data_IF_604796456511
#
_entry.id   IF_604796456511
#
_cell.length_a   1.000
_cell.length_b   1.000
_cell.length_c   1.000
_cell.angle_alpha   90.00
_cell.angle_beta   90.00
_cell.angle_gamma   90.00
#
_symmetry.space_group_name_H-M   'P 1'
#
loop_
_entity.id
_entity.type
_entity.pdbx_description
1 polymer ?
#
# COMPACT_ATOMS: atom_id res chain seq x y z
N UNK A 1 0.41 3.29 9.87
CA UNK A 1 1.42 3.32 8.44
C UNK A 1 1.94 4.44 7.89
N UNK A 2 3.11 4.35 7.43
CA UNK A 2 3.69 5.45 6.53
C UNK A 2 4.45 4.66 5.27
N UNK A 3 3.74 5.24 4.23
CA UNK A 3 4.71 5.11 2.86
C UNK A 3 5.63 5.80 2.67
N UNK A 4 7.04 4.89 2.13
CA UNK A 4 8.47 5.41 2.26
C UNK A 4 8.56 5.51 0.67
N UNK A 5 8.19 4.67 -0.37
CA UNK A 5 8.86 4.76 -2.07
C UNK A 5 7.34 3.63 -2.33
N UNK A 6 6.82 4.12 -3.55
CA UNK A 6 6.34 3.26 -4.67
C UNK A 6 6.89 3.29 -6.00
N UNK A 7 7.34 2.19 -6.29
CA UNK A 7 7.39 1.99 -8.08
C UNK A 7 6.55 1.11 -8.60
N UNK A 8 5.90 1.64 -9.78
CA UNK A 8 4.96 1.16 -10.58
C UNK A 8 5.44 1.18 -12.04
N UNK A 9 5.27 -0.60 -12.53
CA UNK A 9 5.84 -0.76 -13.54
C UNK A 9 7.13 -1.14 -13.57
N UNK A 10 8.32 -1.39 -14.19
CA UNK A 10 9.32 -1.78 -14.50
C UNK A 10 9.92 -1.40 -16.01
N UNK A 11 11.14 -1.77 -16.52
CA UNK A 11 12.38 -1.15 -17.32
C UNK A 11 11.25 -2.68 -18.73
N UNK A 12 10.64 -3.82 -18.03
CA UNK A 12 10.69 -4.59 -18.91
C UNK A 12 9.13 -4.34 -19.89
N UNK A 13 9.49 -4.79 -20.96
CA UNK A 13 8.74 -4.25 -22.40
C UNK A 13 6.83 -4.93 -22.15
N UNK A 14 7.04 -6.15 -21.30
CA UNK A 14 5.92 -6.69 -21.00
C UNK A 14 4.17 -6.11 -21.13
N UNK A 15 3.49 -6.28 -21.25
CA UNK A 15 2.43 -5.39 -21.04
C UNK A 15 1.70 -5.50 -19.49
N UNK A 16 2.42 -6.28 -18.39
CA UNK A 16 2.08 -6.14 -17.28
C UNK A 16 2.98 -5.12 -16.25
N UNK A 17 4.40 -4.87 -17.21
CA UNK A 17 5.22 -3.82 -16.87
C UNK A 17 4.89 -2.19 -16.55
N UNK A 18 3.44 -2.11 -16.92
CA UNK A 18 3.21 -0.53 -16.62
C UNK A 18 1.51 -1.00 -16.06
N UNK A 19 1.22 0.49 -15.99
CA UNK A 19 -0.07 0.27 -15.27
C UNK A 19 -0.86 1.95 -15.72
N UNK A 20 -1.28 1.77 -17.03
CA UNK A 20 -2.19 2.73 -17.62
C UNK A 20 -1.11 3.30 -18.54
N UNK A 21 -1.02 4.66 -18.53
CA UNK A 21 -0.08 5.89 -18.60
C UNK A 21 1.60 5.91 -18.04
N UNK A 22 1.68 4.71 -16.83
CA UNK A 22 2.56 4.59 -15.99
C UNK A 22 3.61 3.51 -16.41
N UNK A 23 4.59 4.13 -16.62
CA UNK A 23 5.57 3.22 -16.77
C UNK A 23 7.18 3.04 -16.06
N UNK A 24 7.67 2.48 -15.37
CA UNK A 24 8.96 2.47 -14.41
C UNK A 24 8.68 3.82 -13.83
N UNK A 25 7.74 4.32 -13.41
CA UNK A 25 7.73 5.54 -12.15
C UNK A 25 8.10 5.16 -10.75
N UNK A 26 9.08 6.14 -10.49
CA UNK A 26 9.19 6.19 -8.88
C UNK A 26 8.43 7.20 -8.40
N UNK A 27 8.14 7.00 -6.98
CA UNK A 27 7.13 8.14 -6.00
C UNK A 27 8.24 7.83 -4.99
N UNK A 28 9.07 8.97 -4.27
CA UNK A 28 9.05 9.15 -2.88
C UNK A 28 8.33 9.97 -2.29
N UNK A 29 7.62 9.14 -1.28
CA UNK A 29 6.96 9.50 -0.41
C UNK A 29 8.00 10.05 1.20
N UNK A 30 8.83 9.32 0.90
CA UNK A 30 9.70 9.89 2.60
C UNK A 30 10.39 11.37 2.50
N UNK A 31 9.64 12.61 2.51
CA UNK A 31 10.19 13.76 2.34
C UNK A 31 10.12 14.46 3.99
N UNK A 32 10.27 13.93 5.33
CA UNK A 32 9.92 13.76 6.26
C UNK A 32 8.38 14.93 6.51
N UNK A 33 7.43 14.50 5.91
CA UNK A 33 6.29 15.31 5.75
C UNK A 33 5.05 14.16 5.75
N UNK A 34 4.49 14.39 6.60
CA UNK A 34 2.87 13.39 7.30
C UNK A 34 2.22 13.30 5.93
N UNK A 35 1.97 14.75 5.24
CA UNK A 35 1.20 15.00 4.08
C UNK A 35 1.88 14.62 2.86
N UNK A 36 1.73 14.02 1.31
CA UNK A 36 2.29 14.17 0.18
C UNK A 36 1.39 14.93 -0.77
N UNK A 37 1.57 15.72 -1.08
CA UNK A 37 0.94 16.50 -2.35
C UNK A 37 1.49 16.07 -3.58
N UNK A 38 0.16 15.91 -4.13
CA UNK A 38 0.72 15.22 -5.58
C UNK A 38 0.19 16.48 -6.65
N UNK A 39 1.05 16.89 -7.11
CA UNK A 39 0.51 18.08 -8.07
C UNK A 39 1.03 17.89 -9.90
N UNK A 40 -0.03 18.33 -10.60
CA UNK A 40 0.13 17.77 -12.01
C UNK A 40 -0.76 18.50 -12.82
N UNK A 41 -0.42 18.61 -14.06
CA UNK A 41 -1.90 18.95 -14.88
C UNK A 41 -2.32 17.91 -15.11
N UNK A 42 -3.98 17.95 -15.94
CA UNK A 42 -4.69 17.05 -16.49
C UNK A 42 -4.26 15.88 -16.70
N UNK A 43 -4.26 14.64 -16.71
CA UNK A 43 -3.72 13.58 -17.44
C UNK A 43 -2.21 12.78 -17.54
N UNK A 44 -2.14 13.85 -16.41
CA UNK A 44 -0.27 13.57 -16.41
C UNK A 44 -0.38 11.96 -15.30
N UNK A 45 -1.19 11.31 -14.73
CA UNK A 45 -1.63 10.20 -14.48
C UNK A 45 -1.74 10.31 -12.99
N UNK A 46 -1.71 11.37 -11.88
CA UNK A 46 -2.06 11.46 -10.91
C UNK A 46 -3.04 10.75 -10.42
N UNK A 47 -4.43 10.53 -10.86
CA UNK A 47 -5.37 9.57 -9.83
C UNK A 47 -5.04 7.75 -10.90
N UNK A 48 -4.41 7.80 -11.42
CA UNK A 48 -3.66 6.63 -11.96
C UNK A 48 -2.71 5.82 -10.62
N UNK A 49 -2.14 6.99 -10.37
CA UNK A 49 -1.33 6.66 -8.81
C UNK A 49 -1.85 6.21 -7.80
N UNK A 50 -3.06 6.88 -7.24
CA UNK A 50 -3.94 6.44 -6.43
C UNK A 50 -4.90 5.05 -6.72
N UNK A 51 -5.13 5.16 -7.58
CA UNK A 51 -5.49 3.88 -8.58
C UNK A 51 -4.58 2.78 -8.28
N UNK A 52 -3.49 2.86 -8.55
CA UNK A 52 -2.25 1.53 -8.75
C UNK A 52 -2.20 1.29 -7.22
N UNK A 53 -2.44 2.49 -6.30
CA UNK A 53 -2.08 2.16 -5.02
C UNK A 53 -3.51 1.55 -4.27
N UNK A 54 -4.56 1.58 -4.25
CA UNK A 54 -5.46 1.32 -4.09
C UNK A 54 -5.86 -0.40 -4.88
N UNK A 55 -5.54 -0.61 -5.47
CA UNK A 55 -5.64 -2.00 -6.06
C UNK A 55 -4.22 -2.95 -5.64
N UNK A 56 -3.24 -2.24 -4.91
CA UNK A 56 -2.02 -3.25 -4.38
C UNK A 56 -2.52 -3.26 -3.28
N UNK A 57 -3.50 -2.86 -2.61
CA UNK A 57 -3.83 -3.01 -0.98
C UNK A 57 -5.15 -3.28 -0.78
N UNK A 58 -6.12 -3.35 -1.99
CA UNK A 58 -6.94 -4.56 -1.88
C UNK A 58 -6.27 -5.65 -2.52
N UNK A 59 -5.53 -6.10 -3.06
CA UNK A 59 -5.48 -7.21 -4.09
C UNK A 59 -4.56 -8.04 -2.18
N UNK A 60 -3.70 -6.86 -1.71
CA UNK A 60 -3.20 -7.93 -0.46
C UNK A 60 -4.25 -8.46 0.54
N UNK A 61 -5.07 -7.10 0.65
CA UNK A 61 -6.50 -7.43 1.89
C UNK A 61 -6.99 -8.85 1.12
N UNK A 62 -7.52 -9.14 0.10
CA UNK A 62 -8.00 -10.36 -0.63
C UNK A 62 -7.33 -11.39 -0.87
N UNK A 63 -6.36 -11.28 -0.48
CA UNK A 63 -5.38 -12.02 -0.54
C UNK A 63 -4.83 -13.21 -2.07
N UNK A 64 -5.26 -11.92 -2.85
CA UNK A 64 -4.66 -12.04 -4.51
C UNK A 64 -3.01 -12.47 -4.46
N UNK A 65 -2.94 -13.94 -4.94
CA UNK A 65 -1.89 -15.00 -5.69
C UNK A 65 -1.27 -14.12 -6.30
N UNK A 66 -1.72 -13.74 -7.57
CA UNK A 66 -0.93 -12.55 -8.69
C UNK A 66 -1.09 -10.78 -8.73
N UNK A 67 -0.09 -10.65 -8.49
CA UNK A 67 -0.06 -9.08 -8.88
C UNK A 67 -0.76 -8.64 -10.27
N UNK A 68 -1.69 -7.77 -10.25
CA UNK A 68 -2.31 -7.55 -11.38
C UNK A 68 -1.32 -6.80 -12.18
N UNK A 69 -0.32 -5.98 -11.88
CA UNK A 69 0.72 -5.38 -12.31
C UNK A 69 1.94 -5.21 -11.72
N UNK A 70 3.74 -5.39 -12.31
CA UNK A 70 4.96 -5.13 -11.42
C UNK A 70 4.54 -3.70 -10.69
N UNK A 71 5.16 -3.70 -9.59
CA UNK A 71 5.22 -2.66 -8.63
C UNK A 71 6.65 -2.92 -7.67
N UNK A 72 7.16 -1.93 -6.89
CA UNK A 72 7.68 -1.97 -5.53
C UNK A 72 7.45 -1.19 -4.47
N UNK A 73 7.18 -1.33 -3.69
CA UNK A 73 6.32 -0.90 -2.64
C UNK A 73 7.18 -1.07 -1.16
N UNK A 74 8.10 0.13 -0.56
CA UNK A 74 8.49 0.38 0.28
C UNK A 74 7.77 0.54 1.72
N UNK A 75 7.58 0.62 2.84
CA UNK A 75 6.54 1.21 3.99
C UNK A 75 6.58 0.64 5.16
N UNK A 76 6.75 1.37 6.35
CA UNK A 76 6.87 1.29 7.89
C UNK A 76 5.21 0.77 8.20
N UNK A 77 5.55 0.02 9.13
CA UNK A 77 4.52 -0.35 10.06
C UNK A 77 4.72 -0.02 11.56
N UNK A 78 3.88 0.49 12.67
CA UNK A 78 3.86 0.08 13.95
C UNK A 78 5.06 1.75 14.33
N UNK A 79 5.23 1.50 15.60
CA UNK A 79 5.96 2.87 16.14
C UNK A 79 7.27 1.94 17.26
N UNK A 80 8.15 2.91 17.61
CA UNK A 80 9.22 2.42 18.85
C UNK A 80 9.77 1.29 18.34
N UNK A 81 9.83 0.06 19.55
CA UNK A 81 10.31 -1.21 19.21
C UNK A 81 9.85 -2.00 18.21
N UNK A 82 8.27 -1.94 17.96
CA UNK A 82 7.26 -2.55 17.08
C UNK A 82 7.69 -1.96 15.35
N UNK A 83 8.42 -0.80 15.32
CA UNK A 83 8.65 -0.70 14.09
C UNK A 83 9.59 -1.78 13.22
N UNK A 84 8.44 -1.87 11.89
CA UNK A 84 8.95 -2.73 11.23
C UNK A 84 9.08 -1.93 9.68
N UNK A 85 10.22 -2.07 8.94
CA UNK A 85 10.54 -1.87 7.36
C UNK A 85 9.75 -2.83 6.74
N UNK A 86 9.02 -2.59 5.78
CA UNK A 86 8.39 -3.65 4.63
C UNK A 86 9.08 -3.19 3.26
N UNK A 87 9.57 -4.30 2.79
CA UNK A 87 9.53 -4.17 0.82
C UNK A 87 9.39 -5.15 0.35
N UNK A 88 8.02 -4.62 -0.36
CA UNK A 88 7.85 -5.82 -1.48
C UNK A 88 7.91 -5.84 -3.00
N UNK A 89 8.46 -6.58 -3.64
CA UNK A 89 8.85 -6.62 -5.37
C UNK A 89 8.02 -7.39 -5.51
N UNK A 90 6.56 -7.16 -6.80
CA UNK A 90 5.88 -7.44 -7.37
C UNK A 90 6.55 -7.77 -8.56
N UNK A 91 6.12 -9.16 -9.38
CA UNK A 91 6.15 -9.06 -10.70
C UNK A 91 5.73 -10.12 -11.25
N UNK A 92 4.66 -10.00 -12.44
CA UNK A 92 3.69 -10.44 -12.86
C UNK A 92 4.09 -12.03 -13.50
N UNK A 93 5.30 -11.51 -14.16
CA UNK A 93 6.37 -12.29 -15.08
C UNK A 93 6.45 -13.56 -14.80
N UNK A 94 6.70 -13.92 -12.89
CA UNK A 94 7.64 -14.68 -12.29
C UNK A 94 6.61 -16.00 -12.08
N UNK A 95 7.02 -16.95 -12.82
CA UNK A 95 5.84 -17.89 -13.03
C UNK A 95 6.11 -18.74 -10.98
N UNK A 96 7.59 -18.40 -10.38
CA UNK A 96 7.49 -18.81 -9.43
C UNK A 96 8.01 -17.49 -8.51
N UNK A 97 7.27 -17.79 -7.15
CA UNK A 97 7.20 -16.34 -6.00
C UNK A 97 6.82 -15.00 -6.84
N UNK A 98 5.53 -14.80 -7.32
CA UNK A 98 5.55 -13.39 -7.68
C UNK A 98 6.07 -12.27 -6.85
N UNK A 99 5.61 -12.57 -5.71
CA UNK A 99 5.76 -11.60 -4.45
C UNK A 99 7.38 -11.52 -3.83
N UNK A 100 8.56 -11.31 -3.58
CA UNK A 100 9.59 -11.13 -2.76
C UNK A 100 9.58 -9.90 -1.86
N UNK A 101 9.23 -10.34 -0.44
CA UNK A 101 8.98 -9.80 0.51
C UNK A 101 10.24 -9.74 1.46
N UNK A 102 10.65 -7.98 2.33
CA UNK A 102 11.34 -8.22 2.85
C UNK A 102 11.09 -7.24 4.23
N UNK A 103 11.42 -7.97 5.93
CA UNK A 103 10.99 -7.14 6.58
C UNK A 103 12.03 -6.96 7.57
N UNK A 104 12.76 -5.89 7.64
CA UNK A 104 13.64 -5.43 8.84
C UNK A 104 12.53 -4.70 10.18
N UNK A 105 13.26 -5.00 11.53
CA UNK A 105 13.73 -4.08 12.06
C UNK A 105 14.35 -2.45 12.14
N UNK A 106 14.01 -1.68 12.87
CA UNK A 106 14.50 -0.47 12.92
C UNK A 106 16.34 -0.27 12.59
N UNK A 107 16.68 -1.46 13.64
CA UNK A 107 18.03 -1.31 13.97
C UNK A 107 18.56 -1.91 12.23
N UNK A 108 17.74 -3.09 12.07
CA UNK A 108 18.65 -4.63 11.21
C UNK A 108 18.88 -3.22 9.51
N UNK A 109 17.25 -2.54 9.59
CA UNK A 109 17.07 -1.68 8.15
C UNK A 109 18.27 -0.08 8.39
N UNK A 110 18.69 0.05 9.65
CA UNK A 110 19.40 1.05 9.54
C UNK A 110 20.92 0.36 9.54
N UNK A 111 21.77 -0.92 9.00
CA UNK A 111 22.70 -1.77 9.11
C UNK A 111 23.33 -2.10 10.17
N UNK A 112 22.22 -1.92 11.61
CA UNK A 112 23.52 -2.07 12.44
C UNK A 112 23.83 -3.44 12.77
N UNK A 113 25.07 -3.97 12.89
CA UNK A 113 25.09 -5.43 12.68
C UNK A 113 25.76 -6.15 11.99
N UNK A 114 25.55 -5.17 10.26
CA UNK A 114 26.77 -5.04 9.10
C UNK A 114 28.01 -4.84 9.17
N UNK A 115 28.77 -5.77 8.59
CA UNK A 115 30.39 -4.92 8.84
C UNK A 115 30.34 -5.05 7.38
N UNK A 116 29.53 -4.46 6.69
CA UNK A 116 30.13 -4.06 5.14
C UNK A 116 29.90 -2.65 4.74
N UNK A 117 30.58 -1.65 4.61
CA UNK A 117 30.67 -0.43 4.78
C UNK A 117 29.23 0.24 3.91
N UNK A 118 28.83 1.11 4.02
CA UNK A 118 28.00 1.74 2.88
C UNK A 118 28.52 2.26 2.10
N UNK A 119 27.84 1.50 1.01
CA UNK A 119 28.11 2.25 -0.42
C UNK A 119 27.89 3.62 -1.20
N UNK A 120 29.05 4.32 -1.33
CA UNK A 120 27.75 5.52 -1.16
C UNK A 120 26.85 5.62 -2.11
N UNK A 121 25.58 6.03 -1.98
CA UNK A 121 24.70 6.03 -2.17
C UNK A 121 23.53 4.96 -2.20
N UNK A 122 23.69 4.08 -1.13
CA UNK A 122 22.66 3.70 -0.54
C UNK A 122 21.72 4.36 0.31
N UNK A 123 20.69 3.72 0.05
CA UNK A 123 19.66 4.26 1.60
C UNK A 123 20.10 4.25 2.60
N UNK A 124 19.90 5.28 3.40
CA UNK A 124 20.00 5.03 5.12
C UNK A 124 19.41 4.15 5.71
N UNK A 125 17.92 3.55 5.25
CA UNK A 125 17.20 2.52 6.16
C UNK A 125 16.32 1.88 4.74
N UNK A 126 17.15 0.56 5.00
CA UNK A 126 15.88 -0.20 3.83
C UNK A 126 16.02 -1.71 4.00
N UNK A 127 14.63 -2.06 4.12
CA UNK A 127 14.04 -3.03 4.41
C UNK A 127 14.96 -4.46 3.93
N UNK A 128 15.27 -4.17 3.19
CA UNK A 128 16.24 -5.28 2.30
C UNK A 128 17.17 -6.01 3.43
N UNK A 129 17.88 -5.20 4.01
CA UNK A 129 18.70 -5.39 5.21
C UNK A 129 18.23 -6.45 6.18
N UNK A 130 16.61 -6.89 6.11
CA UNK A 130 16.26 -8.11 6.79
C UNK A 130 15.47 -8.50 6.51
N UNK A 131 14.70 -9.75 6.69
CA UNK A 131 14.65 -11.14 6.57
C UNK A 131 13.53 -11.14 5.59
N UNK A 132 13.76 -12.41 4.57
CA UNK A 132 12.99 -12.61 3.42
C UNK A 132 11.75 -13.71 4.02
N UNK A 133 10.53 -13.16 3.73
CA UNK A 133 9.44 -14.35 4.31
C UNK A 133 8.60 -14.17 2.84
N UNK A 134 8.37 -15.00 2.76
CA UNK A 134 6.97 -15.72 1.99
C UNK A 134 5.66 -14.75 2.26
N UNK A 135 4.59 -15.10 0.82
CA UNK A 135 3.67 -14.02 1.14
C UNK A 135 2.51 -15.11 2.05
N UNK A 136 2.61 -16.79 1.80
CA UNK A 136 1.55 -16.90 3.33
C UNK A 136 1.89 -16.55 4.63
N UNK A 137 3.29 -16.62 5.17
CA UNK A 137 3.95 -16.14 6.44
C UNK A 137 3.54 -14.34 6.46
N UNK A 138 3.35 -13.40 5.29
CA UNK A 138 3.35 -11.88 5.17
C UNK A 138 1.88 -11.89 5.52
N UNK A 139 1.41 -12.45 4.69
CA UNK A 139 -0.72 -12.18 4.78
C UNK A 139 -1.25 -13.18 6.10
N UNK A 140 -0.52 -14.17 6.82
CA UNK A 140 -1.12 -14.52 7.64
C UNK A 140 -0.56 -13.73 9.29
N UNK A 141 0.32 -12.88 9.33
CA UNK A 141 0.90 -11.76 10.21
C UNK A 141 -0.60 -10.71 9.78
N UNK A 142 -1.24 -10.53 9.05
CA UNK A 142 -1.88 -9.64 9.04
C UNK A 142 -1.55 -8.26 9.11
N UNK A 143 -2.13 -7.98 10.35
CA UNK A 143 -1.99 -6.27 11.30
C UNK A 143 -0.75 -6.18 11.69
N UNK A 144 0.64 -6.99 11.52
CA UNK A 144 1.70 -6.80 12.01
C UNK A 144 2.42 -6.07 11.10
N UNK A 145 2.02 -6.59 9.56
CA UNK A 145 2.60 -6.09 8.33
C UNK A 145 1.81 -5.20 7.29
N UNK A 146 0.80 -5.61 7.26
CA UNK A 146 -0.50 -4.81 6.58
C UNK A 146 -1.53 -3.87 7.30
N UNK A 147 -1.58 -3.03 7.03
CA UNK A 147 -2.67 -1.91 7.50
C UNK A 147 -4.40 -2.48 7.83
N UNK A 148 -4.52 -2.22 9.05
CA UNK A 148 -5.53 -3.16 9.11
C UNK A 148 -6.91 -2.75 8.41
N UNK A 149 -7.25 -1.41 8.48
CA UNK A 149 -7.85 -0.55 7.22
C UNK A 149 -7.40 0.31 6.23
N UNK A 150 -7.84 -0.19 5.30
CA UNK A 150 -7.29 0.90 3.99
C UNK A 150 -8.85 1.82 3.76
N UNK A 151 -8.65 3.20 3.92
CA UNK A 151 -9.94 4.22 3.54
C UNK A 151 -9.20 4.83 1.87
N UNK A 152 -9.96 4.94 1.06
CA UNK A 152 -10.24 5.68 0.05
C UNK A 152 -11.12 6.91 -0.17
N UNK A 153 -10.04 8.14 -0.53
CA UNK A 153 -11.37 9.03 -1.07
C UNK A 153 -11.04 9.58 -2.11
N UNK A 154 -11.85 9.80 -2.90
CA UNK A 154 -11.49 10.74 -4.35
C UNK A 154 -13.03 11.78 -4.67
N UNK A 155 -12.32 12.67 -4.78
CA UNK A 155 -13.02 13.60 -5.27
C UNK A 155 -13.47 14.30 -6.33
N UNK A 156 -12.83 12.95 -7.32
CA UNK A 156 -13.62 13.42 -8.73
C UNK A 156 -14.46 12.82 -9.54
N UNK A 157 -15.11 13.23 -10.17
CA UNK A 157 -16.44 12.49 -10.59
C UNK A 157 -16.35 11.19 -11.53
N UNK A 158 -14.87 10.34 -11.35
CA UNK A 158 -14.77 9.36 -12.10
C UNK A 158 -15.11 8.13 -10.90
N UNK A 159 -16.36 7.09 -12.04
CA UNK A 159 -16.22 5.81 -11.18
C UNK A 159 -15.35 5.26 -10.87
N UNK A 160 -14.22 4.94 -11.21
CA UNK A 160 -12.83 4.08 -11.51
C UNK A 160 -12.43 3.89 -10.60
N UNK A 161 -12.16 4.48 -9.23
CA UNK A 161 -11.84 4.58 -8.19
C UNK A 161 -12.70 3.72 -7.24
N UNK A 162 -13.78 3.81 -7.65
CA UNK A 162 -15.29 3.23 -7.06
C UNK A 162 -15.19 1.75 -7.18
N UNK A 163 -14.66 1.44 -8.57
CA UNK A 163 -14.96 -0.39 -9.13
C UNK A 163 -13.70 -0.83 -8.57
N UNK A 164 -12.87 -0.07 -8.02
CA UNK A 164 -11.58 -0.71 -7.57
C UNK A 164 -12.14 -1.63 -6.14
N UNK A 165 -12.90 -0.77 -5.28
CA UNK A 165 -13.36 -1.33 -4.24
C UNK A 165 -14.56 -2.46 -4.59
N UNK A 166 -15.17 -2.09 -5.41
CA UNK A 166 -16.74 -2.51 -5.68
C UNK A 166 -16.76 -4.13 -5.39
N UNK A 167 -16.25 -4.62 -5.94
CA UNK A 167 -16.37 -6.34 -5.82
C UNK A 167 -16.21 -6.68 -4.63
N UNK A 168 -15.35 -6.40 -3.60
CA UNK A 168 -15.13 -6.43 -2.41
C UNK A 168 -16.10 -6.06 -1.41
N UNK A 169 -16.51 -4.91 -1.65
CA UNK A 169 -17.96 -4.18 -0.72
C UNK A 169 -18.95 -4.99 -0.83
N UNK A 170 -18.77 -5.40 -2.42
CA UNK A 170 -20.47 -6.27 -2.65
C UNK A 170 -20.15 -8.04 -1.64
N UNK A 171 -18.81 -8.58 -2.15
CA UNK A 171 -19.01 -9.80 -1.63
C UNK A 171 -19.10 -9.78 0.08
N UNK A 172 -18.31 -8.23 1.06
CA UNK A 172 -18.99 -7.95 2.05
C UNK A 172 -20.45 -7.98 2.56
N UNK A 173 -20.80 -7.50 1.67
CA UNK A 173 -22.34 -7.37 2.04
C UNK A 173 -23.21 -8.02 1.71
N UNK A 174 -22.88 -8.99 1.12
CA UNK A 174 -23.52 -10.46 0.71
C UNK A 174 -23.46 -11.35 1.86
N UNK A 175 -21.91 -11.38 2.23
CA UNK A 175 -21.92 -12.03 3.75
C UNK A 175 -22.57 -11.98 4.81
N UNK A 176 -22.37 -10.53 4.98
CA UNK A 176 -23.37 -9.39 5.94
C UNK A 176 -24.81 -9.97 6.36
N UNK A 177 -24.98 -9.91 4.95
CA UNK A 177 -27.40 -10.36 4.81
C UNK A 177 -26.89 -12.21 4.79
N UNK A 178 -25.88 -12.35 4.49
CA UNK A 178 -26.31 -14.26 4.39
C UNK A 178 -25.95 -14.72 6.04
N UNK A 179 -25.02 -14.09 6.89
CA UNK A 179 -24.63 -14.47 7.78
C UNK A 179 -25.58 -14.20 9.36
N UNK A 180 -25.37 -15.50 10.28
CA UNK A 180 -26.23 -15.24 11.16
C UNK A 180 -25.06 -14.64 12.17
N UNK A 181 -24.44 -14.33 12.25
CA UNK A 181 -23.35 -13.83 13.40
C UNK A 181 -22.90 -12.50 12.59
N UNK A 182 -22.63 -11.41 13.20
CA UNK A 182 -21.78 -11.03 13.07
C UNK A 182 -20.42 -10.54 12.49
N UNK A 183 -19.98 -10.42 11.05
CA UNK A 183 -19.08 -11.05 10.53
C UNK A 183 -17.81 -9.38 11.19
N UNK A 184 -16.61 -10.22 10.31
CA UNK A 184 -15.41 -8.66 11.20
C UNK A 184 -15.79 -7.68 10.34
N UNK A 185 -15.19 -6.19 11.15
CA UNK A 185 -15.41 -5.27 10.45
C UNK A 185 -14.97 -5.05 9.11
N UNK A 186 -15.38 -4.62 7.99
CA UNK A 186 -14.58 -4.48 6.70
C UNK A 186 -13.89 -3.93 7.12
N UNK A 187 -12.29 -4.21 6.05
CA UNK A 187 -11.29 -3.50 6.26
C UNK A 187 -10.65 -2.57 4.90
N UNK A 188 -11.49 -2.88 4.06
CA UNK A 188 -11.38 -1.99 2.71
C UNK A 188 -12.61 -0.80 2.65
N UNK A 189 -12.38 0.79 3.25
CA UNK A 189 -13.68 1.15 3.00
C UNK A 189 -13.37 2.59 1.67
N UNK A 190 -14.68 2.75 1.33
CA UNK A 190 -14.15 3.76 -0.30
C UNK A 190 -15.80 4.75 0.52
N UNK A 191 -15.41 6.56 0.34
CA UNK A 191 -15.76 7.68 0.62
C UNK A 191 -16.34 7.80 -0.29
N UNK A 192 -17.78 7.66 -0.35
CA UNK A 192 -18.63 8.33 -1.55
C UNK A 192 -18.86 9.83 -1.56
N UNK A 193 -18.71 10.60 -3.09
CA UNK A 193 -18.42 12.13 -2.49
C UNK A 193 -19.32 13.10 -2.42
N UNK A 194 -20.76 12.24 -1.99
CA UNK A 194 -21.83 12.63 -1.15
C UNK A 194 -21.46 12.80 0.33
N UNK A 195 -20.67 11.74 1.37
CA UNK A 195 -20.13 11.68 2.75
C UNK A 195 -18.99 12.75 2.69
N UNK A 196 -18.57 12.88 1.37
CA UNK A 196 -16.51 13.35 1.27
C UNK A 196 -16.14 14.50 2.39
N UNK A 197 -17.03 15.34 3.17
CA UNK A 197 -17.21 16.62 3.75
C UNK A 197 -16.91 16.44 4.96
N UNK A 198 -17.80 15.12 5.34
CA UNK A 198 -17.77 14.55 6.92
C UNK A 198 -15.94 14.07 7.58
N UNK A 199 -15.65 12.96 6.33
CA UNK A 199 -14.62 12.21 6.00
C UNK A 199 -13.31 13.16 6.87
N UNK A 200 -13.23 13.88 5.88
CA UNK A 200 -11.81 15.29 5.98
C UNK A 200 -11.84 15.73 7.44
N UNK A 201 -13.49 16.34 7.52
CA UNK A 201 -13.58 17.09 8.94
C UNK A 201 -13.24 15.56 10.14
N UNK A 202 -13.58 14.56 10.68
CA UNK A 202 -13.08 13.58 11.09
C UNK A 202 -11.87 13.39 11.39
N UNK A 203 -10.86 13.35 10.23
CA UNK A 203 -9.24 13.31 10.45
C UNK A 203 -8.60 14.53 11.11
N UNK A 204 -9.42 16.13 10.69
CA UNK A 204 -9.06 16.83 11.13
C UNK A 204 -9.09 16.80 12.59
N UNK A 205 -10.10 16.21 13.15
CA UNK A 205 -10.88 16.79 14.74
C UNK A 205 -9.52 15.67 15.53
N UNK A 206 -9.29 14.89 15.03
CA UNK A 206 -8.26 13.80 15.90
C UNK A 206 -7.04 12.88 15.16
N UNK A 207 -6.06 13.69 15.12
CA UNK A 207 -5.05 13.38 13.62
C UNK A 207 -4.34 12.32 14.59
N UNK A 208 -3.63 11.73 16.05
CA UNK A 208 -3.37 10.60 16.74
C UNK A 208 -4.02 9.69 16.89
N UNK A 209 -5.39 9.99 16.73
CA UNK A 209 -5.95 8.24 16.98
C UNK A 209 -6.30 7.59 15.55
N UNK A 210 -6.66 8.61 14.83
CA UNK A 210 -6.63 8.18 12.97
C UNK A 210 -5.47 7.36 12.50
N UNK A 211 -4.00 7.52 12.90
CA UNK A 211 -3.16 7.29 11.99
C UNK A 211 -2.63 5.52 12.92
N UNK A 212 -3.30 5.05 13.81
CA UNK A 212 -2.13 4.24 14.17
C UNK A 212 -2.52 2.85 13.81
N UNK A 213 -3.61 2.53 13.15
CA UNK A 213 -3.95 1.43 12.46
C UNK A 213 -5.12 1.62 11.20
N UNK A 214 -4.80 2.85 10.27
CA UNK A 214 -5.54 3.35 9.30
C UNK A 214 -4.61 4.04 8.27
N UNK A 215 -4.59 3.54 7.09
CA UNK A 215 -4.19 3.65 5.98
C UNK A 215 -5.18 4.68 4.97
N UNK A 216 -4.77 6.02 4.92
CA UNK A 216 -6.06 6.77 4.18
C UNK A 216 -5.28 7.45 3.13
N UNK A 217 -6.24 7.56 1.65
CA UNK A 217 -5.44 8.28 0.49
C UNK A 217 -6.56 9.07 0.11
N UNK A 218 -6.47 10.45 -0.28
CA UNK A 218 -6.88 11.36 -0.21
C UNK A 218 -6.93 12.02 -1.93
#
# INVERSE_FOLDING_TARGET
>A
MRLDKLTIGSPKSSSKHQFKNLKNIVIDFDQDHWVTVVIGWNGTGKSNVLEALAIIFRDLIVEESKPAFAFKLAYRMGAGTNLRHIHIDADPDREREPFTIHIATDAEARGEGTLIPFMEGEEPVSALRGKAITLAAFLKADSEYLPRYVFSYYSGESSRMYEIFEPYLKDYYQKLVRSTVDPEPKRLFYALPVHSQFVLLAFLINPKEATKNSFVMS
#
